data_IF_018174736487
#
_entry.id   IF_018174736487
#
_cell.length_a   1.000
_cell.length_b   1.000
_cell.length_c   1.000
_cell.angle_alpha   90.00
_cell.angle_beta   90.00
_cell.angle_gamma   90.00
#
_symmetry.space_group_name_H-M   'P 1'
#
loop_
_entity.id
_entity.type
_entity.pdbx_description
1 polymer ?
#
# COMPACT_ATOMS: atom_id res chain seq x y z
N UNK A 1 0.99 -3.15 -8.39
CA UNK A 1 -0.83 -2.78 -8.15
C UNK A 1 -0.58 -1.12 -7.94
N UNK A 2 -1.91 -0.28 -9.02
CA UNK A 2 -1.59 1.10 -8.84
C UNK A 2 -2.82 1.61 -7.81
N UNK A 3 -2.34 2.75 -6.98
CA UNK A 3 -3.21 3.09 -5.93
C UNK A 3 -4.02 4.03 -6.61
N UNK A 4 -5.73 4.22 -6.90
CA UNK A 4 -6.64 4.99 -7.37
C UNK A 4 -7.21 5.48 -6.58
N UNK A 5 -7.62 6.92 -6.75
CA UNK A 5 -8.60 7.84 -6.51
C UNK A 5 -9.87 8.18 -7.12
N UNK A 6 -10.91 8.07 -7.38
CA UNK A 6 -12.01 8.09 -7.59
C UNK A 6 -12.36 9.47 -7.57
N UNK A 7 -12.45 10.25 -8.60
CA UNK A 7 -12.58 11.83 -8.62
C UNK A 7 -13.62 12.20 -9.32
N UNK A 8 -14.03 11.56 -10.20
CA UNK A 8 -15.64 11.75 -10.97
C UNK A 8 -16.78 10.86 -9.97
N UNK A 9 -17.86 11.29 -10.59
CA UNK A 9 -18.91 11.18 -9.57
C UNK A 9 -19.45 9.64 -9.32
N UNK A 10 -19.55 8.72 -10.06
CA UNK A 10 -19.46 7.06 -10.25
C UNK A 10 -18.48 6.19 -11.03
N UNK A 11 -18.15 5.32 -10.69
CA UNK A 11 -17.01 4.54 -11.75
C UNK A 11 -17.24 3.27 -11.90
N UNK A 12 -17.24 1.99 -12.52
CA UNK A 12 -17.66 0.75 -12.37
C UNK A 12 -16.68 -0.14 -12.94
N UNK A 13 -16.15 -0.77 -12.15
CA UNK A 13 -15.01 -1.75 -12.43
C UNK A 13 -15.71 -3.32 -12.76
N UNK A 14 -15.30 -3.43 -13.72
CA UNK A 14 -16.48 -5.51 -14.51
C UNK A 14 -15.33 -6.22 -14.43
N UNK A 15 -13.99 -5.99 -14.05
CA UNK A 15 -12.89 -6.92 -14.08
C UNK A 15 -11.70 -6.91 -13.44
N UNK A 16 -10.70 -7.37 -13.30
CA UNK A 16 -9.72 -7.41 -12.55
C UNK A 16 -9.10 -7.59 -11.44
N UNK A 17 -8.54 -7.42 -9.82
CA UNK A 17 -7.95 -7.12 -9.19
C UNK A 17 -8.06 -5.96 -8.18
N UNK A 18 -8.32 -6.26 -7.02
CA UNK A 18 -8.37 -4.71 -6.29
C UNK A 18 -8.01 -5.02 -5.14
N UNK A 19 -7.38 -4.18 -4.25
CA UNK A 19 -6.98 -4.49 -3.04
C UNK A 19 -8.04 -3.14 -2.24
N UNK A 20 -9.03 -3.28 -1.21
CA UNK A 20 -9.81 -2.80 -0.54
C UNK A 20 -9.70 -3.12 1.01
N UNK A 21 -10.23 -1.50 1.57
CA UNK A 21 -10.00 -2.09 3.03
C UNK A 21 -11.25 -2.69 3.15
N UNK A 22 -11.17 -3.54 4.81
CA UNK A 22 -12.41 -4.02 5.10
C UNK A 22 -13.94 -3.72 5.05
N UNK A 23 -14.14 -2.53 5.53
CA UNK A 23 -15.46 -2.21 4.79
C UNK A 23 -15.99 -1.77 3.83
N UNK A 24 -14.73 -1.19 2.76
CA UNK A 24 -15.11 -2.05 1.66
C UNK A 24 -15.60 -3.04 0.89
N UNK A 25 -14.81 -4.12 0.98
CA UNK A 25 -14.64 -5.28 1.11
C UNK A 25 -16.15 -5.91 1.32
N UNK A 26 -16.61 -5.59 2.66
CA UNK A 26 -17.77 -6.22 2.94
C UNK A 26 -19.22 -5.89 2.65
N UNK A 27 -19.20 -4.63 2.00
CA UNK A 27 -20.28 -4.20 1.20
C UNK A 27 -20.32 -4.76 -0.08
N UNK A 28 -19.13 -4.85 -0.78
CA UNK A 28 -19.05 -5.79 -2.25
C UNK A 28 -18.91 -7.50 -2.48
N UNK A 29 -18.82 -7.90 -0.88
CA UNK A 29 -18.58 -9.33 -0.61
C UNK A 29 -19.17 -10.21 -1.80
N UNK A 30 -20.29 -9.75 -2.26
CA UNK A 30 -20.80 -10.68 -3.37
C UNK A 30 -20.71 -10.46 -4.81
N UNK A 31 -19.37 -9.63 -5.33
CA UNK A 31 -19.37 -9.34 -6.30
C UNK A 31 -17.66 -9.52 -6.14
N UNK A 32 -17.24 -9.72 -5.42
CA UNK A 32 -15.50 -9.82 -5.35
C UNK A 32 -15.25 -11.43 -4.58
N UNK A 33 -14.78 -12.11 -4.94
CA UNK A 33 -13.95 -13.17 -4.78
C UNK A 33 -12.39 -12.73 -3.97
N UNK A 34 -12.22 -13.45 -2.83
CA UNK A 34 -10.73 -13.11 -1.97
C UNK A 34 -9.64 -14.03 -2.62
N UNK A 35 -8.68 -13.64 -3.08
CA UNK A 35 -7.48 -14.36 -3.71
C UNK A 35 -5.93 -14.38 -2.10
N UNK A 36 -6.50 -13.56 -1.39
CA UNK A 36 -5.91 -13.70 -0.27
C UNK A 36 -5.26 -12.17 0.50
N UNK A 37 -4.39 -11.73 1.28
CA UNK A 37 -3.26 -10.52 1.69
C UNK A 37 -4.60 -9.03 1.22
N UNK A 38 -5.81 -9.36 1.35
CA UNK A 38 -6.66 -7.91 1.04
C UNK A 38 -6.94 -8.23 -0.09
N UNK A 39 -6.26 -8.79 -1.32
CA UNK A 39 -6.87 -8.90 -2.58
C UNK A 39 -7.57 -9.44 -2.70
N UNK A 40 -8.54 -8.99 -3.61
CA UNK A 40 -9.94 -9.74 -4.45
C UNK A 40 -9.96 -9.26 -5.37
N UNK A 41 -10.65 -10.55 -6.39
CA UNK A 41 -10.97 -10.40 -7.73
C UNK A 41 -12.53 -10.10 -7.93
N UNK A 42 -12.65 -9.62 -9.15
CA UNK A 42 -14.15 -8.80 -9.19
C UNK A 42 -14.37 -9.90 -10.13
N UNK A 43 -15.75 -10.33 -9.49
CA UNK A 43 -16.47 -11.48 -10.06
C UNK A 43 -17.90 -11.17 -10.93
N UNK A 44 -18.17 -9.90 -9.88
CA UNK A 44 -19.39 -9.03 -10.67
C UNK A 44 -19.16 -7.31 -10.83
N UNK A 45 -19.94 -6.55 -11.58
CA UNK A 45 -19.59 -5.21 -11.38
C UNK A 45 -19.53 -4.68 -10.29
N UNK A 46 -18.24 -3.76 -10.21
CA UNK A 46 -18.66 -3.26 -8.29
C UNK A 46 -18.15 -1.51 -9.17
N UNK A 47 -18.88 -0.88 -8.10
CA UNK A 47 -19.35 0.61 -7.66
C UNK A 47 -18.61 0.89 -6.85
N UNK A 48 -17.88 2.17 -7.30
CA UNK A 48 -16.96 3.40 -6.53
C UNK A 48 -17.60 4.60 -6.25
N UNK A 49 -17.46 5.33 -5.55
CA UNK A 49 -18.07 6.60 -4.88
C UNK A 49 -16.85 7.44 -5.52
N UNK A 50 -17.26 8.65 -5.75
CA UNK A 50 -16.81 9.95 -5.57
C UNK A 50 -15.38 9.85 -4.19
N UNK A 51 -13.94 10.33 -3.93
CA UNK A 51 -13.32 9.94 -2.90
C UNK A 51 -12.98 8.90 -2.21
N UNK A 52 -13.88 7.64 -3.04
CA UNK A 52 -13.13 6.19 -2.64
C UNK A 52 -11.34 5.63 -3.33
N UNK A 53 -10.65 5.30 -2.78
CA UNK A 53 -9.50 4.92 -2.60
C UNK A 53 -9.09 3.25 -2.46
N UNK A 54 -8.78 2.70 -3.64
CA UNK A 54 -8.44 1.55 -3.81
C UNK A 54 -7.08 0.93 -4.41
N UNK A 55 -6.38 0.41 -4.32
CA UNK A 55 -5.62 -0.34 -5.16
C UNK A 55 -6.69 -1.43 -6.82
N UNK A 56 -5.70 -1.12 -7.61
CA UNK A 56 -6.36 -2.09 -9.03
C UNK A 56 -5.32 -2.26 -9.52
N UNK A 57 -5.11 -3.59 -9.87
CA UNK A 57 -4.19 -4.79 -11.27
C UNK A 57 -5.19 -5.07 -12.28
N UNK A 58 -4.77 -4.06 -13.50
CA UNK A 58 -6.12 -4.38 -14.64
C UNK A 58 -5.77 -3.31 -15.62
N UNK A 59 -6.18 -3.79 -17.21
CA UNK A 59 -6.41 -2.49 -17.77
C UNK A 59 -7.90 -2.13 -17.42
N UNK A 60 -7.33 -0.16 -17.58
CA UNK A 60 -8.33 0.56 -17.20
C UNK A 60 -8.44 1.61 -18.35
N UNK A 61 -9.88 0.93 -19.01
CA UNK A 61 -10.74 1.75 -20.14
C UNK A 61 -10.16 3.30 -20.25
N UNK A 62 -9.70 4.07 -21.34
CA UNK A 62 -9.48 5.35 -21.20
C UNK A 62 -10.30 6.26 -20.83
N UNK A 63 -12.13 6.06 -20.89
CA UNK A 63 -12.74 6.48 -20.56
C UNK A 63 -13.07 6.78 -18.38
N UNK A 64 -12.49 5.88 -18.28
CA UNK A 64 -12.45 5.75 -16.85
C UNK A 64 -11.43 6.41 -15.77
N UNK A 65 -10.01 6.71 -16.56
CA UNK A 65 -8.92 7.57 -16.37
C UNK A 65 -9.78 8.91 -16.62
N UNK A 66 -10.07 9.48 -17.12
CA UNK A 66 -10.59 11.08 -16.83
C UNK A 66 -11.38 11.01 -15.53
N UNK A 67 -11.58 9.99 -15.20
CA UNK A 67 -12.51 10.04 -13.45
C UNK A 67 -12.12 9.50 -12.47
N UNK A 68 -10.28 8.96 -13.04
CA UNK A 68 -9.68 8.63 -12.13
C UNK A 68 -8.12 9.02 -11.76
N UNK A 69 -7.36 9.46 -10.53
CA UNK A 69 -7.10 9.84 -9.85
C UNK A 69 -5.55 8.64 -9.68
N UNK A 70 -4.26 8.48 -10.39
CA UNK A 70 -3.78 7.56 -10.39
C UNK A 70 -2.79 8.61 -9.73
N UNK A 71 -2.65 7.79 -7.92
CA UNK A 71 -1.41 8.24 -7.22
C UNK A 71 -0.57 6.91 -7.07
N UNK A 72 0.71 6.86 -8.60
CA UNK A 72 1.89 5.69 -8.42
C UNK A 72 2.59 6.05 -7.10
N UNK A 73 1.96 4.75 -6.08
CA UNK A 73 2.96 4.48 -5.12
C UNK A 73 4.46 4.38 -5.68
N UNK A 74 4.52 4.15 -6.63
CA UNK A 74 6.40 3.97 -6.90
C UNK A 74 7.04 5.65 -7.33
N UNK A 75 6.11 6.77 -7.02
CA UNK A 75 6.24 8.18 -6.96
C UNK A 75 6.67 8.97 -5.43
N UNK A 76 6.52 8.38 -4.86
CA UNK A 76 6.80 9.42 -3.17
C UNK A 76 7.53 8.85 -2.63
N UNK A 77 8.60 8.22 -3.45
CA UNK A 77 10.36 7.60 -3.53
C UNK A 77 10.83 8.34 -4.59
N UNK A 78 10.49 9.00 -5.58
CA UNK A 78 11.13 9.55 -6.52
C UNK A 78 11.44 10.83 -6.80
N UNK A 79 11.66 11.62 -5.87
CA UNK A 79 11.83 13.07 -5.93
C UNK A 79 12.90 13.59 -4.75
N UNK A 80 13.03 12.85 -3.62
CA UNK A 80 14.43 12.91 -2.80
C UNK A 80 15.23 13.58 -2.98
N UNK A 81 15.77 13.20 -4.70
CA UNK A 81 17.04 13.66 -5.28
C UNK A 81 16.94 14.84 -5.65
N UNK A 82 15.63 15.44 -6.42
CA UNK A 82 15.19 16.58 -6.80
C UNK A 82 14.61 17.81 -6.18
N UNK A 83 14.23 17.24 -4.59
CA UNK A 83 14.16 18.51 -3.79
C UNK A 83 15.31 19.21 -2.99
N UNK A 84 14.85 20.25 -2.64
CA UNK A 84 15.86 21.13 -2.10
C UNK A 84 15.91 21.14 -0.86
N UNK A 85 17.10 21.44 -0.31
CA UNK A 85 17.96 20.87 0.90
C UNK A 85 16.96 21.22 2.12
N UNK A 86 16.63 22.45 1.97
CA UNK A 86 15.56 22.83 2.62
C UNK A 86 13.64 22.17 3.14
N UNK A 87 13.52 21.53 1.61
CA UNK A 87 12.52 20.75 1.44
C UNK A 87 12.93 19.58 2.31
N UNK A 88 13.68 18.83 1.88
CA UNK A 88 14.28 17.48 2.72
C UNK A 88 14.44 17.34 4.16
N UNK A 89 15.08 19.08 4.61
CA UNK A 89 15.26 18.98 6.11
C UNK A 89 13.90 19.02 6.78
N UNK A 90 12.97 19.57 6.20
CA UNK A 90 11.43 19.88 6.63
C UNK A 90 10.67 18.56 6.49
N UNK A 91 10.93 17.64 5.32
CA UNK A 91 10.05 16.44 5.55
C UNK A 91 10.76 15.08 6.28
N UNK A 92 12.12 15.83 6.68
CA UNK A 92 12.56 14.83 7.70
C UNK A 92 12.50 15.15 9.06
N UNK A 93 12.09 16.29 9.32
CA UNK A 93 11.67 16.76 10.34
C UNK A 93 10.18 16.14 10.81
N UNK A 94 9.26 16.87 10.21
CA UNK A 94 7.82 16.05 9.98
C UNK A 94 7.07 14.90 9.78
N UNK A 95 8.23 14.32 8.75
CA UNK A 95 7.77 12.66 8.58
C UNK A 95 8.01 11.92 8.73
N UNK A 96 9.16 12.15 9.40
CA UNK A 96 10.24 11.03 10.42
C UNK A 96 11.00 11.42 11.88
N UNK A 97 10.97 12.67 12.62
CA UNK A 97 11.42 12.99 13.50
C UNK A 97 12.36 13.44 13.17
N UNK A 98 13.71 13.21 12.75
CA UNK A 98 14.57 13.49 11.99
C UNK A 98 15.12 15.38 12.40
N UNK A 99 15.91 15.19 13.13
CA UNK A 99 16.75 16.87 13.29
C UNK A 99 17.93 17.12 12.21
N UNK A 100 18.43 17.41 11.59
CA UNK A 100 19.44 17.64 10.66
C UNK A 100 20.00 19.46 10.89
N UNK A 101 21.02 19.44 10.82
CA UNK A 101 21.81 20.74 10.54
C UNK A 101 21.73 21.34 9.35
N UNK A 102 21.31 22.50 8.86
CA UNK A 102 21.58 23.24 7.84
C UNK A 102 22.42 23.14 7.00
N UNK A 103 23.85 22.53 7.38
CA UNK A 103 25.24 22.21 6.82
C UNK A 103 24.77 20.83 6.31
N UNK A 104 24.21 20.20 6.93
CA UNK A 104 24.17 18.78 6.31
C UNK A 104 24.16 18.53 5.07
N UNK A 105 25.16 17.76 4.18
CA UNK A 105 24.86 17.34 3.07
C UNK A 105 23.47 16.97 2.37
N UNK A 106 22.78 17.55 1.22
CA UNK A 106 22.14 16.78 0.63
C UNK A 106 21.59 15.59 0.56
N UNK A 107 23.23 14.56 0.34
CA UNK A 107 23.10 13.38 0.29
C UNK A 107 23.18 12.42 1.65
N UNK A 108 23.79 12.87 2.71
CA UNK A 108 23.38 12.17 4.28
C UNK A 108 22.12 12.54 4.71
N UNK A 109 21.01 13.87 4.11
CA UNK A 109 19.68 13.79 4.55
C UNK A 109 18.94 12.64 3.87
N UNK A 110 19.28 12.42 2.77
CA UNK A 110 18.53 12.23 1.62
C UNK A 110 18.47 10.02 2.21
N UNK A 111 20.06 10.03 2.52
CA UNK A 111 20.22 8.54 2.63
C UNK A 111 19.34 8.59 4.14
N UNK A 112 19.22 9.22 5.36
CA UNK A 112 18.50 8.66 6.25
C UNK A 112 17.06 8.57 6.39
N UNK A 113 16.29 9.96 5.15
CA UNK A 113 15.22 9.59 5.08
C UNK A 113 15.03 8.40 4.66
N UNK A 114 15.27 7.41 3.09
CA UNK A 114 15.33 6.57 2.58
C UNK A 114 15.41 4.99 3.93
N UNK A 115 16.25 5.78 5.25
CA UNK A 115 16.47 4.30 6.12
C UNK A 115 15.36 4.77 6.53
N UNK A 116 15.04 5.65 6.96
CA UNK A 116 13.60 5.52 8.05
C UNK A 116 12.30 5.26 7.34
N UNK A 117 12.37 5.63 6.13
CA UNK A 117 11.04 4.72 5.20
C UNK A 117 10.84 3.17 5.26
N UNK A 118 12.34 2.93 4.62
CA UNK A 118 12.53 1.37 5.32
C UNK A 118 12.36 0.43 6.35
N UNK A 119 12.53 1.09 7.53
CA UNK A 119 12.36 0.83 9.18
C UNK A 119 10.54 0.99 9.47
N UNK A 120 10.04 1.95 8.71
CA UNK A 120 8.27 2.30 8.23
C UNK A 120 7.66 1.34 7.88
N UNK A 121 8.39 0.77 6.49
CA UNK A 121 7.51 -0.32 5.84
C UNK A 121 7.96 -1.51 6.58
N UNK A 122 8.85 -1.87 6.86
CA UNK A 122 9.60 -3.01 7.77
C UNK A 122 8.55 -3.42 8.65
N UNK A 123 8.42 -2.17 9.67
CA UNK A 123 7.64 -2.36 10.91
C UNK A 123 5.63 -2.38 10.01
N UNK A 124 5.38 -1.73 9.40
CA UNK A 124 4.21 -1.72 8.89
C UNK A 124 3.59 -3.40 8.34
N UNK A 125 4.77 -4.32 7.76
CA UNK A 125 5.02 -5.91 7.11
C UNK A 125 4.74 -6.22 8.54
N UNK A 126 5.66 -6.02 9.46
CA UNK A 126 5.78 -6.91 10.83
C UNK A 126 4.42 -6.64 11.89
N UNK A 127 3.65 -5.53 11.54
CA UNK A 127 2.34 -5.43 12.02
C UNK A 127 1.23 -6.02 10.96
N UNK A 128 1.15 -5.72 9.94
CA UNK A 128 0.37 -6.67 9.22
C UNK A 128 0.31 -8.21 9.54
N UNK A 129 1.43 -8.82 9.16
CA UNK A 129 1.65 -10.39 9.65
C UNK A 129 1.40 -10.71 10.94
N UNK A 130 1.30 -9.52 11.87
CA UNK A 130 0.67 -10.12 13.30
C UNK A 130 -0.66 -9.94 13.34
N UNK A 131 -1.06 -9.01 12.73
CA UNK A 131 -2.22 -9.17 12.82
C UNK A 131 -3.55 -10.50 11.38
N UNK A 132 -2.73 -10.31 10.52
CA UNK A 132 -3.02 -12.01 9.49
C UNK A 132 -2.90 -13.29 10.77
N UNK A 133 -1.80 -13.72 11.38
CA UNK A 133 -1.67 -14.44 12.47
C UNK A 133 -2.40 -14.94 13.58
N UNK A 134 -2.61 -13.60 14.14
CA UNK A 134 -3.67 -13.05 15.43
C UNK A 134 -5.27 -13.52 14.34
N UNK A 135 -5.49 -12.98 13.12
CA UNK A 135 -6.96 -13.37 12.59
C UNK A 135 -6.84 -15.33 12.04
N UNK A 136 -5.90 -15.39 12.02
CA UNK A 136 -5.94 -16.89 11.21
C UNK A 136 -5.87 -17.92 12.83
N UNK A 137 -5.28 -17.70 13.83
CA UNK A 137 -5.89 -18.52 15.24
C UNK A 137 -7.09 -18.07 15.86
N UNK A 138 -7.55 -17.02 15.77
CA UNK A 138 -8.94 -16.70 15.74
C UNK A 138 -10.03 -17.52 15.25
N UNK A 139 -9.50 -17.99 13.97
CA UNK A 139 -10.32 -18.94 12.80
C UNK A 139 -10.46 -20.03 13.35
N UNK A 140 -9.03 -20.53 14.25
CA UNK A 140 -9.42 -22.08 14.70
C UNK A 140 -8.58 -22.89 13.59
N UNK A 141 -7.89 -22.29 12.60
CA UNK A 141 -6.86 -22.97 11.60
C UNK A 141 -5.57 -23.21 12.26
N UNK A 142 -5.27 -24.32 12.12
CA UNK A 142 -3.72 -24.46 12.55
C UNK A 142 -2.73 -24.25 11.75
N UNK A 143 -1.87 -23.07 11.40
CA UNK A 143 -1.31 -22.84 10.58
C UNK A 143 -0.20 -24.35 10.61
N UNK A 144 -0.19 -24.97 9.15
CA UNK A 144 0.46 -25.92 8.81
C UNK A 144 1.94 -25.92 9.10
N UNK A 145 2.53 -26.61 9.72
CA UNK A 145 3.79 -26.47 10.00
C UNK A 145 4.93 -26.69 8.99
N UNK A 146 4.57 -26.70 7.93
CA UNK A 146 5.13 -26.47 6.58
C UNK A 146 5.48 -24.51 6.29
N UNK A 147 4.38 -23.95 6.29
CA UNK A 147 4.66 -22.55 6.14
C UNK A 147 5.62 -21.99 7.40
N UNK A 148 5.98 -22.37 8.71
CA UNK A 148 6.52 -22.11 9.60
C UNK A 148 8.13 -22.69 9.29
N UNK A 149 8.77 -23.22 8.34
CA UNK A 149 9.64 -23.95 8.11
C UNK A 149 10.52 -23.16 6.67
N UNK A 150 9.71 -22.57 5.98
CA UNK A 150 9.97 -21.45 4.92
C UNK A 150 10.75 -19.79 5.43
N UNK A 151 9.73 -19.86 6.68
CA UNK A 151 10.42 -18.33 7.47
C UNK A 151 11.26 -18.48 8.05
N UNK A 152 12.27 -19.88 8.44
CA UNK A 152 13.47 -19.78 9.33
C UNK A 152 14.74 -19.72 8.41
N UNK A 153 14.15 -20.37 7.20
CA UNK A 153 15.55 -20.04 5.60
C UNK A 153 15.52 -18.81 5.49
N UNK A 154 14.76 -17.69 5.33
CA UNK A 154 15.19 -16.54 5.16
C UNK A 154 15.32 -15.50 6.21
N UNK A 155 15.69 -15.99 7.40
CA UNK A 155 16.50 -15.27 8.29
C UNK A 155 17.40 -15.51 8.53
N UNK A 156 18.51 -15.97 7.43
CA UNK A 156 19.88 -16.53 7.23
C UNK A 156 20.41 -16.06 5.60
N UNK A 157 19.44 -15.58 5.44
CA UNK A 157 20.21 -14.82 3.84
C UNK A 157 20.42 -13.07 4.37
#
# INVERSE_FOLDING_TARGET
MKKIVVIGAFISLHSGTVVLSVDQARSRRYALDPLGDGIYAITAPIGFKRGEVFAYDGPLPKNLLLELEVKDTANEDSNLKDMDIAQLLVLAGSAHGLSFHPRTGKKKVIEAIEEARAKEREAEYAKSKSERITFLESLGEDASLDELAELELLKKS
#
